data_IF_469146261838
#
_entry.id   IF_469146261838
#
_cell.length_a   1.000
_cell.length_b   1.000
_cell.length_c   1.000
_cell.angle_alpha   90.00
_cell.angle_beta   90.00
_cell.angle_gamma   90.00
#
_symmetry.space_group_name_H-M   'P 1'
#
loop_
_entity.id
_entity.type
_entity.pdbx_description
1 polymer ?
#
# COMPACT_ATOMS: atom_id res chain seq x y z
N UNK A 1 14.05 -47.71 34.47
CA UNK A 1 15.01 -47.25 34.46
C UNK A 1 14.50 -45.51 34.37
N UNK A 2 14.14 -44.70 35.59
CA UNK A 2 13.99 -43.24 35.42
C UNK A 2 15.38 -42.01 35.92
N UNK A 3 15.58 -41.85 34.06
CA UNK A 3 16.40 -40.92 33.87
C UNK A 3 16.25 -39.58 35.11
N UNK A 4 16.77 -39.23 35.73
CA UNK A 4 16.55 -37.47 36.57
C UNK A 4 17.14 -36.90 35.74
N UNK A 5 16.33 -35.73 35.47
CA UNK A 5 17.02 -34.57 34.47
C UNK A 5 18.15 -33.76 35.21
N UNK A 6 19.34 -34.01 34.54
CA UNK A 6 19.95 -32.82 34.94
C UNK A 6 19.64 -31.18 35.25
N UNK A 7 19.50 -30.88 36.14
CA UNK A 7 19.40 -29.56 36.58
C UNK A 7 20.51 -28.43 36.52
N UNK A 8 20.48 -27.54 35.21
CA UNK A 8 21.18 -27.02 34.67
C UNK A 8 21.61 -25.82 35.49
N UNK A 9 22.73 -25.36 36.70
CA UNK A 9 22.80 -24.29 37.69
C UNK A 9 22.92 -23.00 36.70
N UNK A 10 23.06 -22.66 35.20
CA UNK A 10 23.29 -21.73 34.42
C UNK A 10 21.89 -21.88 33.95
N UNK A 11 20.98 -20.79 33.09
CA UNK A 11 20.01 -20.06 32.68
C UNK A 11 21.06 -19.80 31.04
N UNK A 12 20.05 -20.55 30.28
CA UNK A 12 20.73 -20.25 28.66
C UNK A 12 20.32 -18.77 28.19
N UNK A 13 21.37 -18.05 28.61
CA UNK A 13 21.35 -16.50 27.78
C UNK A 13 20.47 -16.65 26.12
N UNK A 14 19.28 -16.79 26.10
CA UNK A 14 18.50 -16.74 24.68
C UNK A 14 19.16 -15.52 24.23
N UNK A 15 19.74 -15.44 23.27
CA UNK A 15 19.76 -14.37 22.33
C UNK A 15 18.61 -14.28 21.18
N UNK A 16 17.93 -13.16 21.98
CA UNK A 16 16.69 -13.17 20.72
C UNK A 16 15.40 -14.16 20.49
N UNK A 17 14.39 -14.11 21.56
CA UNK A 17 13.35 -14.57 21.41
C UNK A 17 12.06 -12.97 21.27
N UNK A 18 11.49 -13.24 19.98
CA UNK A 18 10.15 -12.57 19.87
C UNK A 18 10.03 -11.19 20.70
N UNK A 19 11.04 -10.14 20.29
CA UNK A 19 9.99 -8.78 20.70
C UNK A 19 10.87 -8.00 19.57
N UNK A 20 10.71 -7.48 18.85
CA UNK A 20 11.35 -6.47 18.07
C UNK A 20 9.83 -5.44 18.06
N UNK A 21 10.31 -4.88 19.45
CA UNK A 21 9.98 -3.68 19.63
C UNK A 21 10.88 -2.73 18.85
N UNK A 22 10.29 -1.75 17.97
CA UNK A 22 11.00 -1.03 17.32
C UNK A 22 11.59 0.39 17.98
N UNK A 23 13.42 -0.25 18.42
CA UNK A 23 14.47 0.65 18.28
C UNK A 23 14.74 0.63 17.03
N UNK A 24 14.71 1.95 16.89
CA UNK A 24 15.75 3.02 16.19
C UNK A 24 16.98 2.65 16.13
N UNK A 25 17.41 1.71 16.09
CA UNK A 25 19.07 2.28 16.66
C UNK A 25 19.99 3.53 15.72
N UNK A 26 19.79 4.58 16.38
CA UNK A 26 20.17 5.85 15.90
C UNK A 26 21.92 5.15 16.27
N UNK A 27 22.12 5.63 14.94
CA UNK A 27 23.81 5.65 14.40
C UNK A 27 24.22 6.52 15.44
N UNK A 28 25.33 6.33 16.34
CA UNK A 28 26.06 7.76 17.19
C UNK A 28 26.73 7.63 15.84
N UNK A 29 26.08 9.23 15.74
CA UNK A 29 27.15 10.58 15.03
C UNK A 29 27.78 10.50 15.23
N UNK A 30 29.82 10.68 15.21
CA UNK A 30 30.63 11.37 15.88
C UNK A 30 29.85 12.61 15.78
N UNK A 31 30.08 13.52 16.81
CA UNK A 31 29.29 15.07 16.34
C UNK A 31 31.02 15.72 17.03
N UNK A 32 31.76 16.52 15.80
CA UNK A 32 33.14 17.21 16.38
C UNK A 32 32.47 18.67 16.75
N UNK A 33 32.53 18.80 18.23
CA UNK A 33 32.04 19.78 19.24
C UNK A 33 33.54 20.61 18.69
N UNK A 34 33.20 22.22 18.62
CA UNK A 34 34.29 22.97 18.71
C UNK A 34 34.22 23.73 19.94
N UNK A 35 35.32 24.31 20.91
CA UNK A 35 35.13 24.63 21.76
C UNK A 35 35.80 26.55 21.59
N UNK A 36 35.38 27.12 22.10
CA UNK A 36 35.86 28.39 22.59
C UNK A 36 36.89 28.46 23.37
N UNK A 37 38.09 29.60 23.47
CA UNK A 37 39.28 29.62 24.73
C UNK A 37 38.80 29.99 25.84
N UNK A 38 37.61 29.65 26.11
CA UNK A 38 36.83 29.73 27.40
C UNK A 38 36.44 28.35 27.92
N UNK A 39 36.41 27.55 26.99
CA UNK A 39 35.84 26.34 26.99
C UNK A 39 34.59 25.77 26.99
N UNK A 40 33.81 27.10 26.25
CA UNK A 40 32.46 26.66 25.98
C UNK A 40 32.58 25.85 24.96
N UNK A 41 31.18 24.69 24.69
CA UNK A 41 30.95 24.29 23.35
C UNK A 41 30.17 25.11 22.35
N UNK A 42 31.17 25.67 21.22
CA UNK A 42 30.65 26.34 20.19
C UNK A 42 29.75 25.15 18.95
N UNK A 43 28.64 24.59 19.32
CA UNK A 43 28.11 23.73 18.27
C UNK A 43 28.12 24.25 16.64
N UNK A 44 28.97 23.66 16.07
CA UNK A 44 29.21 23.96 14.46
C UNK A 44 28.30 23.81 13.36
N UNK A 45 27.18 23.71 13.60
CA UNK A 45 26.33 24.00 12.78
C UNK A 45 24.66 23.91 13.25
N UNK A 46 24.26 25.37 12.49
CA UNK A 46 22.52 25.32 13.41
C UNK A 46 22.34 24.03 12.40
N UNK A 47 21.23 23.03 13.09
CA UNK A 47 20.31 22.23 12.95
C UNK A 47 19.06 22.81 12.15
N UNK A 48 19.69 23.53 11.13
CA UNK A 48 18.67 23.47 9.68
C UNK A 48 18.33 21.94 9.41
N UNK A 49 17.42 21.52 10.51
CA UNK A 49 16.63 20.21 10.39
C UNK A 49 16.45 19.79 8.94
N UNK A 50 17.29 18.59 8.86
CA UNK A 50 17.17 17.57 7.90
C UNK A 50 15.52 17.45 7.54
N UNK A 51 14.47 18.16 7.64
CA UNK A 51 13.13 18.30 7.38
C UNK A 51 12.39 17.82 6.04
N UNK A 52 12.22 16.52 5.98
CA UNK A 52 11.99 16.31 5.10
C UNK A 52 10.62 16.80 3.86
N UNK A 53 11.18 17.83 2.98
CA UNK A 53 9.92 18.04 2.57
C UNK A 53 8.87 17.46 2.23
N UNK A 54 7.23 17.80 2.76
CA UNK A 54 6.13 17.36 2.82
C UNK A 54 6.34 16.34 1.18
N UNK A 55 5.50 15.70 1.04
CA UNK A 55 4.56 14.98 -0.12
C UNK A 55 3.64 16.42 -0.56
N UNK A 56 3.78 16.78 -1.73
CA UNK A 56 2.73 17.24 -2.56
C UNK A 56 1.30 17.23 -2.29
N UNK A 57 0.65 18.17 -1.98
CA UNK A 57 -0.46 17.89 -1.94
C UNK A 57 -0.83 17.32 -3.20
N UNK A 58 -2.50 16.56 -3.52
CA UNK A 58 -3.22 16.51 -4.65
C UNK A 58 -3.68 17.53 -5.37
N UNK A 59 -3.37 18.31 -6.28
CA UNK A 59 -4.32 19.45 -6.83
C UNK A 59 -5.55 19.11 -7.02
N UNK A 60 -6.45 20.40 -7.24
CA UNK A 60 -7.79 20.39 -7.46
C UNK A 60 -8.15 19.42 -8.48
N UNK A 61 -7.53 19.55 -9.64
CA UNK A 61 -7.63 18.54 -11.07
C UNK A 61 -7.25 16.93 -10.93
N UNK A 62 -6.21 16.58 -10.00
CA UNK A 62 -6.34 15.51 -9.37
C UNK A 62 -7.43 14.67 -8.73
N UNK A 63 -8.05 15.59 -8.06
CA UNK A 63 -9.41 15.05 -6.85
C UNK A 63 -10.24 14.92 -7.70
N UNK A 64 -10.60 15.70 -8.78
CA UNK A 64 -11.37 15.69 -9.68
C UNK A 64 -11.23 14.46 -10.61
N UNK A 65 -10.43 13.91 -11.07
CA UNK A 65 -9.97 12.80 -11.24
C UNK A 65 -10.29 11.74 -10.71
N UNK A 66 -9.82 11.75 -9.07
CA UNK A 66 -10.08 10.53 -8.38
C UNK A 66 -11.73 10.35 -8.24
N UNK A 67 -12.37 11.35 -8.06
CA UNK A 67 -13.78 11.63 -8.31
C UNK A 67 -14.56 10.69 -9.34
N UNK A 68 -14.10 11.67 -10.19
CA UNK A 68 -14.45 10.91 -11.87
C UNK A 68 -14.06 9.81 -11.93
N UNK A 69 -12.95 8.93 -11.20
CA UNK A 69 -12.80 7.42 -11.37
C UNK A 69 -13.20 6.47 -10.52
N UNK A 70 -13.94 7.13 -9.46
CA UNK A 70 -14.78 6.47 -8.27
C UNK A 70 -16.11 6.71 -9.04
N UNK A 71 -16.65 7.35 -9.26
CA UNK A 71 -18.00 7.22 -10.04
C UNK A 71 -17.83 6.47 -11.33
N UNK A 72 -17.24 5.76 -11.92
CA UNK A 72 -17.05 5.18 -12.85
C UNK A 72 -16.82 3.37 -12.51
N UNK A 73 -16.22 3.30 -11.57
CA UNK A 73 -15.96 2.11 -10.59
C UNK A 73 -14.50 1.85 -10.72
N UNK A 74 -14.80 0.63 -10.33
CA UNK A 74 -12.92 -0.71 -10.28
C UNK A 74 -12.88 -0.94 -11.43
N UNK A 75 -11.35 -0.78 -11.82
CA UNK A 75 -10.79 -1.10 -13.64
C UNK A 75 -11.04 -2.72 -13.32
N UNK A 76 -10.62 -3.41 -12.40
CA UNK A 76 -10.46 -4.73 -12.23
C UNK A 76 -11.70 -5.43 -12.54
N UNK A 77 -12.94 -4.49 -12.15
CA UNK A 77 -13.87 -5.48 -11.83
C UNK A 77 -15.06 -4.77 -13.27
N UNK A 78 -14.50 -3.72 -14.17
CA UNK A 78 -14.92 -3.50 -14.97
C UNK A 78 -14.20 -4.57 -16.45
N UNK A 79 -13.35 -5.23 -16.25
CA UNK A 79 -12.71 -6.01 -16.92
C UNK A 79 -13.21 -7.47 -17.00
N UNK A 80 -13.39 -7.46 -15.34
CA UNK A 80 -14.40 -8.41 -15.22
C UNK A 80 -15.90 -9.08 -15.38
N UNK A 81 -16.21 -7.69 -15.75
CA UNK A 81 -17.45 -7.53 -16.67
C UNK A 81 -17.42 -8.22 -18.35
N UNK A 82 -16.28 -7.45 -19.02
CA UNK A 82 -16.78 -7.32 -20.01
C UNK A 82 -15.49 -8.17 -21.14
N UNK A 83 -14.75 -8.80 -20.33
CA UNK A 83 -13.67 -9.71 -21.10
C UNK A 83 -13.20 -10.72 -19.74
N UNK A 84 -13.48 -10.81 -18.71
CA UNK A 84 -13.00 -12.35 -17.73
C UNK A 84 -14.26 -12.27 -16.92
N UNK A 85 -14.31 -13.88 -16.38
CA UNK A 85 -14.91 -13.63 -15.26
C UNK A 85 -16.43 -13.38 -15.35
N UNK A 86 -17.35 -13.77 -14.25
CA UNK A 86 -18.67 -13.62 -14.47
C UNK A 86 -19.54 -12.39 -13.69
N UNK A 87 -18.14 -11.95 -13.20
CA UNK A 87 -18.86 -11.49 -11.40
C UNK A 87 -17.85 -9.95 -10.80
N UNK A 88 -18.24 -8.95 -10.35
CA UNK A 88 -18.22 -7.90 -10.06
C UNK A 88 -18.28 -8.18 -8.34
N UNK A 89 -17.07 -7.96 -8.02
CA UNK A 89 -16.97 -7.61 -6.60
C UNK A 89 -17.33 -6.76 -5.97
N UNK A 90 -17.34 -5.13 -7.03
CA UNK A 90 -17.84 -3.97 -6.12
C UNK A 90 -18.84 -3.91 -5.98
N UNK A 91 -19.83 -4.50 -5.41
CA UNK A 91 -21.35 -4.15 -5.35
C UNK A 91 -21.27 -4.15 -3.46
N UNK A 92 -21.45 -3.09 -3.16
CA UNK A 92 -21.67 -2.73 -1.74
C UNK A 92 -19.39 -2.26 -1.13
N UNK A 93 -18.94 -2.72 -1.73
CA UNK A 93 -17.50 -2.18 -1.86
C UNK A 93 -16.83 -0.93 -1.68
N UNK A 94 -16.46 -0.30 -1.30
CA UNK A 94 -16.05 0.93 -0.99
C UNK A 94 -14.53 0.95 -2.13
N UNK A 95 -14.83 2.32 -2.93
CA UNK A 95 -14.18 2.36 -4.27
C UNK A 95 -12.48 3.52 -3.63
N UNK A 96 -11.62 2.97 -4.06
CA UNK A 96 -9.80 3.03 -3.58
C UNK A 96 -9.44 3.90 -4.77
N UNK A 97 -8.87 4.85 -4.15
CA UNK A 97 -7.75 5.18 -5.01
C UNK A 97 -6.41 4.47 -5.25
N UNK A 98 -6.21 3.42 -5.53
CA UNK A 98 -4.36 3.23 -6.07
C UNK A 98 -3.58 4.01 -7.08
N UNK A 99 -2.18 4.04 -5.78
CA UNK A 99 -1.36 4.40 -6.47
C UNK A 99 -0.37 3.83 -7.21
N UNK A 100 0.04 3.78 -8.50
CA UNK A 100 0.66 3.34 -9.16
C UNK A 100 2.23 3.38 -8.97
N UNK A 101 3.41 2.43 -9.12
CA UNK A 101 4.56 2.60 -8.48
C UNK A 101 5.53 2.29 -10.15
N UNK A 102 6.63 2.84 -9.87
CA UNK A 102 7.37 2.79 -10.87
C UNK A 102 9.05 2.95 -9.60
N UNK A 103 10.14 1.86 -9.76
CA UNK A 103 11.02 1.50 -8.83
C UNK A 103 10.64 1.78 -7.47
N UNK A 104 9.57 1.16 -7.34
CA UNK A 104 9.11 1.14 -5.77
C UNK A 104 8.38 2.43 -5.12
N UNK A 105 8.85 3.66 -5.83
CA UNK A 105 8.79 4.59 -5.56
C UNK A 105 6.94 5.52 -6.63
N UNK A 106 5.74 6.33 -5.47
CA UNK A 106 4.79 6.64 -6.40
C UNK A 106 5.00 7.69 -7.42
N UNK A 107 4.65 7.46 -8.47
CA UNK A 107 4.60 7.90 -9.98
C UNK A 107 4.24 9.80 -10.16
N UNK A 108 3.12 9.94 -9.17
CA UNK A 108 2.62 11.06 -8.90
C UNK A 108 0.58 10.98 -8.71
N UNK A 109 0.12 11.70 -8.42
CA UNK A 109 -1.54 11.86 -8.29
C UNK A 109 -2.31 11.55 -8.91
N UNK A 110 -1.95 11.75 -10.73
CA UNK A 110 -1.98 11.61 -11.66
C UNK A 110 -2.10 10.60 -11.96
N UNK A 111 -1.36 8.97 -11.82
CA UNK A 111 -0.94 8.21 -12.06
C UNK A 111 -1.58 7.06 -10.94
N UNK A 112 -2.85 7.03 -11.20
CA UNK A 112 -3.71 6.41 -10.18
C UNK A 112 -4.85 5.49 -11.26
N UNK A 113 -5.08 4.30 -10.57
CA UNK A 113 -7.07 3.80 -10.78
C UNK A 113 -7.15 3.38 -9.84
N UNK A 114 -8.76 3.65 -9.97
CA UNK A 114 -9.75 3.14 -8.78
C UNK A 114 -9.97 1.74 -8.75
N UNK A 115 -10.19 1.26 -7.46
CA UNK A 115 -10.23 -0.14 -7.39
C UNK A 115 -10.83 -0.30 -6.20
N UNK A 116 -11.76 -1.36 -6.28
CA UNK A 116 -12.57 -1.66 -5.14
C UNK A 116 -11.84 -2.47 -3.87
N UNK A 117 -12.22 -1.96 -2.72
CA UNK A 117 -11.30 -2.74 -1.47
C UNK A 117 -11.05 -4.01 -1.41
N UNK A 118 -11.82 -5.09 -2.06
CA UNK A 118 -11.22 -6.85 -2.76
C UNK A 118 -10.38 -6.53 -3.61
N UNK A 119 -10.48 -5.78 -5.06
CA UNK A 119 -9.34 -5.75 -5.84
C UNK A 119 -8.11 -5.06 -4.86
N UNK A 120 -8.20 -4.15 -4.39
CA UNK A 120 -7.69 -3.14 -3.79
C UNK A 120 -6.38 -4.25 -2.60
N UNK A 121 -7.04 -4.51 -1.91
CA UNK A 121 -6.70 -4.72 -0.56
C UNK A 121 -6.61 -6.35 0.06
N UNK A 122 -7.63 -7.19 -0.42
CA UNK A 122 -8.10 -8.42 -0.64
C UNK A 122 -8.70 -8.82 0.73
N UNK A 123 -9.56 -7.57 0.65
CA UNK A 123 -10.62 -7.57 2.05
C UNK A 123 -11.46 -7.31 1.89
N UNK A 124 -12.41 -7.26 3.08
CA UNK A 124 -13.96 -7.61 2.53
C UNK A 124 -14.41 -8.54 1.96
N UNK A 125 -14.39 -9.39 2.16
CA UNK A 125 -14.73 -10.76 0.86
C UNK A 125 -16.30 -10.58 0.87
N UNK A 126 -17.02 -10.62 -0.23
CA UNK A 126 -17.92 -10.40 -0.41
C UNK A 126 -19.03 -11.18 0.23
N UNK A 127 -18.74 -12.38 0.23
CA UNK A 127 -19.54 -13.72 1.47
C UNK A 127 -18.65 -14.07 2.34
N UNK A 128 -19.02 -13.82 3.26
CA UNK A 128 -18.13 -13.78 4.67
C UNK A 128 -18.06 -15.50 4.98
N UNK A 129 -18.96 -16.21 4.39
CA UNK A 129 -18.42 -17.73 4.79
C UNK A 129 -17.34 -18.29 4.21
N UNK A 130 -16.86 -17.39 3.11
CA UNK A 130 -15.81 -18.18 1.97
C UNK A 130 -14.43 -17.70 2.19
N UNK A 131 -13.61 -18.15 1.82
CA UNK A 131 -12.48 -17.45 1.82
C UNK A 131 -11.71 -17.19 0.89
N UNK A 132 -10.34 -16.56 0.50
CA UNK A 132 -9.87 -15.71 -0.57
C UNK A 132 -9.86 -16.26 -1.74
N UNK A 133 -9.02 -17.48 -1.78
CA UNK A 133 -8.95 -18.26 -2.45
C UNK A 133 -10.67 -18.62 -3.52
N UNK A 134 -11.70 -19.03 -2.94
CA UNK A 134 -12.92 -18.76 -3.46
C UNK A 134 -13.52 -17.65 -4.16
N UNK A 135 -13.04 -16.45 -3.34
CA UNK A 135 -13.05 -15.52 -4.37
C UNK A 135 -12.06 -14.92 -5.28
N UNK A 136 -11.28 -15.57 -5.53
CA UNK A 136 -10.43 -15.37 -6.68
C UNK A 136 -10.91 -15.87 -7.72
N UNK A 137 -11.92 -17.45 -7.11
CA UNK A 137 -12.24 -18.14 -8.63
C UNK A 137 -13.21 -17.11 -9.35
N UNK A 138 -14.16 -16.75 -8.56
CA UNK A 138 -15.61 -15.90 -9.03
C UNK A 138 -15.22 -14.23 -9.44
N UNK A 139 -14.29 -14.14 -8.45
CA UNK A 139 -13.84 -12.26 -8.81
C UNK A 139 -12.72 -12.01 -9.15
N UNK A 140 -11.85 -13.13 -10.03
CA UNK A 140 -10.02 -12.83 -10.15
C UNK A 140 -9.40 -12.36 -8.61
N UNK A 141 -7.85 -12.40 -9.05
CA UNK A 141 -7.02 -12.13 -7.82
C UNK A 141 -6.69 -10.69 -7.49
N UNK A 142 -6.88 -10.58 -6.24
CA UNK A 142 -6.84 -9.14 -5.59
C UNK A 142 -5.33 -8.79 -5.59
N UNK A 143 -5.28 -7.04 -5.81
CA UNK A 143 -3.44 -6.47 -6.04
C UNK A 143 -2.89 -6.94 -4.23
N UNK A 144 -3.44 -6.67 -3.86
CA UNK A 144 -2.78 -6.87 -2.37
C UNK A 144 -2.05 -8.32 -1.67
N UNK A 145 -3.20 -9.10 -2.28
CA UNK A 145 -2.65 -10.57 -2.03
C UNK A 145 -1.91 -11.04 -3.08
N UNK A 146 -2.24 -11.13 -4.25
CA UNK A 146 -1.42 -11.45 -5.62
C UNK A 146 -1.02 -10.55 -6.48
N UNK A 147 -0.05 -9.67 -6.02
CA UNK A 147 -0.08 -8.56 -6.97
C UNK A 147 0.59 -9.19 -8.54
N UNK A 148 1.54 -10.45 -8.84
CA UNK A 148 2.15 -10.75 -9.64
C UNK A 148 0.86 -11.14 -10.77
N UNK A 149 -0.13 -11.94 -10.19
CA UNK A 149 -1.02 -12.49 -10.98
C UNK A 149 -2.06 -11.28 -11.08
N UNK A 150 -2.42 -10.73 -10.46
CA UNK A 150 -3.11 -9.52 -10.32
C UNK A 150 -2.99 -8.80 -12.10
N UNK A 151 -1.38 -8.60 -12.28
CA UNK A 151 -0.90 -7.97 -13.29
C UNK A 151 -1.31 -8.64 -14.43
N UNK A 152 -0.78 -9.77 -14.60
CA UNK A 152 -0.61 -11.14 -15.42
C UNK A 152 -2.81 -11.32 -15.43
N UNK A 153 -2.85 -11.70 -15.03
CA UNK A 153 -4.91 -11.60 -15.13
C UNK A 153 -5.18 -10.35 -16.04
N UNK A 154 -5.13 -8.98 -15.59
CA UNK A 154 -5.68 -7.57 -15.45
C UNK A 154 -5.07 -6.85 -16.36
N UNK A 155 -3.79 -6.83 -16.45
CA UNK A 155 -2.71 -6.00 -17.32
C UNK A 155 -1.53 -5.08 -16.56
N UNK A 156 -0.61 -4.64 -17.13
CA UNK A 156 -0.01 -4.39 -16.39
C UNK A 156 -0.43 -2.43 -15.68
N UNK A 157 0.20 -2.15 -14.46
CA UNK A 157 0.45 -0.39 -14.60
C UNK A 157 -0.21 0.15 -15.80
N UNK A 158 0.35 0.50 -16.64
CA UNK A 158 0.07 1.29 -17.05
C UNK A 158 -0.32 1.36 -18.15
N UNK A 159 -0.92 -0.01 -18.95
CA UNK A 159 -2.09 -0.52 -19.72
C UNK A 159 -3.32 0.01 -18.87
N UNK A 160 -3.72 0.10 -17.50
CA UNK A 160 -4.62 -0.32 -16.51
C UNK A 160 -4.53 1.59 -15.87
N UNK A 161 -3.68 2.13 -16.27
CA UNK A 161 -4.25 3.13 -16.07
C UNK A 161 -4.29 4.18 -17.81
N UNK A 162 -4.13 3.51 -18.65
CA UNK A 162 -4.92 4.20 -20.19
C UNK A 162 -6.22 3.67 -20.20
N UNK A 163 -6.63 2.64 -19.64
CA UNK A 163 -7.76 1.86 -19.38
C UNK A 163 -9.07 2.90 -18.62
N UNK A 164 -8.43 3.06 -16.78
CA UNK A 164 -9.26 4.19 -16.09
C UNK A 164 -9.22 5.45 -17.49
N UNK A 165 -8.27 6.38 -17.90
CA UNK A 165 -8.14 7.08 -18.36
C UNK A 165 -9.64 7.01 -19.67
N UNK A 166 -9.29 6.18 -20.17
CA UNK A 166 -10.71 5.96 -21.19
C UNK A 166 -12.31 5.41 -20.62
N UNK A 167 -12.03 5.22 -19.66
CA UNK A 167 -13.50 4.71 -18.53
C UNK A 167 -13.95 6.25 -17.96
N UNK A 168 -13.17 6.99 -17.54
CA UNK A 168 -13.34 8.49 -17.24
C UNK A 168 -14.14 8.91 -18.60
N UNK A 169 -13.22 9.17 -19.47
CA UNK A 169 -13.92 10.01 -21.25
C UNK A 169 -15.31 9.25 -21.69
N UNK A 170 -15.64 7.87 -21.35
CA UNK A 170 -16.23 7.13 -22.45
C UNK A 170 -17.22 6.60 -21.47
N UNK A 171 -17.60 6.39 -20.20
CA UNK A 171 -18.44 5.27 -19.69
C UNK A 171 -19.66 6.41 -19.04
N UNK A 172 -20.02 5.98 -19.02
CA UNK A 172 -21.49 6.71 -18.19
C UNK A 172 -21.41 6.54 -16.60
N UNK A 173 -21.72 7.68 -15.66
CA UNK A 173 -21.63 7.28 -13.92
C UNK A 173 -22.37 5.84 -13.64
N UNK A 174 -21.72 5.28 -12.87
CA UNK A 174 -22.40 4.20 -12.76
C UNK A 174 -22.63 3.88 -10.98
N UNK A 175 -21.09 4.78 -10.55
CA UNK A 175 -21.75 4.84 -8.64
C UNK A 175 -21.63 6.07 -8.74
N UNK A 176 -22.62 7.08 -8.54
CA UNK A 176 -22.92 8.46 -8.13
C UNK A 176 -22.58 8.56 -6.78
N UNK A 177 -22.72 7.76 -6.13
CA UNK A 177 -22.90 7.34 -4.83
C UNK A 177 -21.22 8.08 -4.39
N UNK A 178 -20.42 7.19 -5.46
CA UNK A 178 -18.80 7.49 -4.74
C UNK A 178 -18.38 8.62 -5.28
N UNK A 179 -19.18 9.91 -5.54
CA UNK A 179 -18.93 11.00 -6.19
C UNK A 179 -17.80 11.80 -4.98
#
# INVERSE_FOLDING_TARGET
MKRTPLIRKTPLQARRGFAATAVIREAKKRVTVAFDEAGKAQTAYPRKTLTAKPKPRPTQAERERWVAARVRGCVACYLNETERFCCRASYGQELEIHHLLSGGRRRGHRFTVCLCHYHHQGKRLVFANLGYEDHAVAYGPSFGCQPRLFREVYRDDDALLGLQDWMIANLPVRFPEAA
#
